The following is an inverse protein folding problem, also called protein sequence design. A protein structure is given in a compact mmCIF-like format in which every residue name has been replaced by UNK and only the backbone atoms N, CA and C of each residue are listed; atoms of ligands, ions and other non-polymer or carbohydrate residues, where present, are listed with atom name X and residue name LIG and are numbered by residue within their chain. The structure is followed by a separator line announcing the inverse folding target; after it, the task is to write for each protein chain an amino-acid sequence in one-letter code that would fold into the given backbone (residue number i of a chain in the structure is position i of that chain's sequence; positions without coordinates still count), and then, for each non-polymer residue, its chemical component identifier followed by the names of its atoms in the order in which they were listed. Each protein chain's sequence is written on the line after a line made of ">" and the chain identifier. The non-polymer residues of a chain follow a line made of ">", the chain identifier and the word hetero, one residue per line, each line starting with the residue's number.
data_IF_073112090166
#
_entry.id   IF_073112090166
#
_cell.length_a   1.000
_cell.length_b   1.000
_cell.length_c   1.000
_cell.angle_alpha   90.00
_cell.angle_beta   90.00
_cell.angle_gamma   90.00
#
_symmetry.space_group_name_H-M   'P 1'
#
loop_
_entity.id
_entity.type
_entity.pdbx_description
1 polymer ?
#
# COMPACT_ATOMS: atom_id res chain seq x y z
N UNK A 1 -0.93 1.71 6.81
CA UNK A 1 -0.79 2.18 5.37
C UNK A 1 -1.76 1.90 4.71
N UNK A 2 -2.60 0.89 4.56
CA UNK A 2 -3.88 0.90 3.59
C UNK A 2 -4.95 2.20 4.00
N UNK A 3 -5.30 2.30 5.02
CA UNK A 3 -6.33 3.17 5.77
C UNK A 3 -5.61 4.66 5.36
N UNK A 4 -4.15 5.01 5.56
CA UNK A 4 -3.48 5.96 5.87
C UNK A 4 -3.46 6.85 4.01
N UNK A 5 -3.37 5.99 2.98
CA UNK A 5 -3.10 6.27 1.59
C UNK A 5 -4.12 6.20 0.90
N UNK A 6 -5.40 6.08 1.28
CA UNK A 6 -6.46 5.83 1.39
C UNK A 6 -7.47 7.28 1.14
N UNK A 7 -6.85 8.00 2.41
CA UNK A 7 -7.18 9.91 2.76
C UNK A 7 -6.56 10.48 1.77
N UNK A 8 -5.34 10.01 0.90
CA UNK A 8 -5.07 10.62 -0.05
C UNK A 8 -5.21 10.32 -1.30
N UNK A 9 -6.22 9.76 -1.78
CA UNK A 9 -6.98 9.58 -2.57
C UNK A 9 -6.32 8.01 -3.97
N UNK A 10 -5.70 6.99 -2.66
CA UNK A 10 -5.04 6.20 -3.42
C UNK A 10 -5.61 4.63 -3.02
N UNK A 11 -5.80 4.08 -3.63
CA UNK A 11 -6.78 2.54 -3.62
C UNK A 11 -5.91 1.29 -3.31
N UNK A 12 -5.77 0.71 -2.48
CA UNK A 12 -4.54 -0.18 -2.05
C UNK A 12 -5.46 -1.46 -1.56
N UNK A 13 -4.91 -2.58 -1.85
CA UNK A 13 -5.64 -3.38 -0.82
C UNK A 13 -4.06 -4.36 0.41
N UNK A 14 -4.64 -4.16 1.64
CA UNK A 14 -3.86 -4.84 2.64
C UNK A 14 -4.13 -5.92 2.81
N UNK A 15 -3.41 -7.02 3.18
CA UNK A 15 -4.24 -8.46 3.80
C UNK A 15 -2.84 -9.50 3.36
N UNK A 16 -3.32 -10.62 3.67
CA UNK A 16 -3.19 -12.07 3.08
C UNK A 16 -3.56 -11.96 1.45
N UNK A 17 -4.21 -11.51 0.81
CA UNK A 17 -4.44 -11.52 -0.36
C UNK A 17 -4.25 -12.85 -1.37
N UNK A 18 -5.33 -13.33 -0.47
CA UNK A 18 -6.14 -14.91 -0.36
C UNK A 18 -4.73 -16.02 -0.60
N UNK A 19 -4.03 -15.46 -0.63
CA UNK A 19 -2.32 -16.35 -0.34
C UNK A 19 -1.77 -16.77 0.84
N UNK A 20 -2.43 -16.80 2.05
CA UNK A 20 -2.00 -16.96 2.80
C UNK A 20 -0.78 -18.12 3.27
N UNK A 21 -0.51 -19.49 2.44
CA UNK A 21 0.40 -20.31 2.87
C UNK A 21 2.01 -19.43 1.95
N UNK A 22 1.94 -18.72 1.01
CA UNK A 22 3.30 -17.14 0.33
C UNK A 22 3.03 -16.48 1.64
N UNK A 23 2.49 -16.17 2.50
CA UNK A 23 2.55 -15.19 3.23
C UNK A 23 3.59 -15.95 4.52
N UNK A 24 2.99 -16.74 4.68
CA UNK A 24 3.69 -17.77 5.67
C UNK A 24 4.89 -18.13 5.18
N UNK A 25 5.13 -18.53 3.82
CA UNK A 25 6.82 -18.79 3.69
C UNK A 25 7.45 -17.06 3.78
N UNK A 26 6.90 -16.44 3.41
CA UNK A 26 7.66 -14.67 3.02
C UNK A 26 8.15 -14.43 4.77
N UNK A 27 7.07 -15.08 5.53
CA UNK A 27 7.59 -15.04 6.64
C UNK A 27 6.68 -13.14 7.23
N UNK A 28 5.53 -12.59 6.62
CA UNK A 28 5.03 -11.60 7.12
C UNK A 28 3.22 -12.17 7.28
N UNK A 29 2.73 -11.01 7.87
CA UNK A 29 1.20 -11.39 8.33
C UNK A 29 0.03 -10.79 7.04
N UNK A 30 0.83 -9.70 6.61
CA UNK A 30 0.10 -8.87 5.90
C UNK A 30 1.33 -8.43 4.89
N UNK A 31 0.50 -7.70 3.49
CA UNK A 31 1.15 -7.00 2.97
C UNK A 31 0.68 -6.24 2.09
N UNK A 32 1.08 -5.07 1.86
CA UNK A 32 0.31 -3.75 0.66
C UNK A 32 0.68 -4.05 -0.52
N UNK A 33 -0.79 -4.25 -1.38
CA UNK A 33 -0.90 -4.51 -2.72
C UNK A 33 -1.21 -3.30 -3.47
N UNK A 34 -0.18 -2.37 -4.52
CA UNK A 34 -0.92 -1.72 -5.34
C UNK A 34 -1.20 -2.63 -6.94
N UNK A 35 -1.69 -2.58 -7.46
CA UNK A 35 -2.04 -3.51 -8.83
C UNK A 35 -2.75 -2.76 -9.71
N UNK A 36 -1.57 -2.32 -11.32
CA UNK A 36 -2.13 -1.93 -12.02
C UNK A 36 -2.49 -2.33 -13.09
N UNK A 37 -3.17 -2.09 -14.42
CA UNK A 37 -3.81 -2.38 -15.30
C UNK A 37 -3.63 -1.00 -16.48
N UNK A 38 -4.56 -0.97 -17.81
CA UNK A 38 -4.58 -0.74 -18.64
C UNK A 38 -4.41 0.49 -18.84
N UNK A 39 -5.65 1.16 -17.75
CA UNK A 39 -6.14 1.99 -17.28
C UNK A 39 -5.23 3.63 -16.45
N UNK A 40 -4.31 2.60 -15.84
CA UNK A 40 -3.50 3.25 -15.19
C UNK A 40 -2.30 3.82 -15.99
N UNK A 41 -2.05 5.24 -15.52
CA UNK A 41 -0.69 6.43 -15.74
C UNK A 41 0.43 6.40 -14.84
N UNK A 42 1.63 7.10 -14.86
CA UNK A 42 2.58 7.25 -14.57
C UNK A 42 1.96 8.15 -13.41
N UNK A 43 1.08 9.49 -13.52
CA UNK A 43 0.70 10.24 -12.61
C UNK A 43 -0.31 9.66 -11.39
N UNK A 44 -0.62 8.34 -11.86
CA UNK A 44 -1.14 7.44 -10.77
C UNK A 44 -0.49 6.92 -9.85
N UNK A 45 1.16 6.31 -10.26
CA UNK A 45 2.09 5.86 -9.57
C UNK A 45 2.75 7.34 -8.61
N UNK A 46 3.02 8.11 -9.40
CA UNK A 46 3.57 9.25 -8.45
C UNK A 46 2.72 9.56 -7.05
N UNK A 47 1.41 10.10 -7.65
CA UNK A 47 0.44 10.10 -6.32
C UNK A 47 0.91 9.01 -5.08
N UNK A 48 0.57 7.78 -5.91
CA UNK A 48 1.03 6.54 -4.66
C UNK A 48 2.28 6.61 -4.23
N UNK A 49 3.43 7.08 -4.79
CA UNK A 49 4.65 7.48 -4.20
C UNK A 49 4.51 8.36 -3.45
N UNK A 50 3.64 9.46 -3.44
CA UNK A 50 3.55 10.54 -2.31
C UNK A 50 2.92 10.15 -1.03
N UNK A 51 1.53 9.99 -1.18
CA UNK A 51 0.72 9.04 -0.18
C UNK A 51 1.71 8.31 0.51
N UNK A 52 2.35 7.40 0.05
CA UNK A 52 3.56 6.36 0.83
C UNK A 52 4.92 7.38 1.53
N UNK A 53 4.89 7.98 1.04
CA UNK A 53 5.75 9.35 1.80
C UNK A 53 4.95 10.19 2.98
N UNK A 54 3.96 10.71 2.98
CA UNK A 54 3.53 11.27 3.98
C UNK A 54 2.77 10.52 5.00
N UNK A 55 2.23 8.87 4.35
CA UNK A 55 1.98 8.06 5.11
C UNK A 55 3.50 7.71 6.73
N UNK A 56 4.63 7.66 5.84
CA UNK A 56 5.76 7.40 6.27
C UNK A 56 6.31 7.73 7.34
N UNK A 57 5.80 9.39 7.29
CA UNK A 57 6.21 10.37 7.78
C UNK A 57 5.08 11.07 9.21
N UNK A 58 3.54 10.74 8.92
CA UNK A 58 2.71 10.49 9.70
C UNK A 58 3.29 9.42 10.70
N UNK A 59 3.31 8.07 10.30
CA UNK A 59 3.90 6.67 11.59
C UNK A 59 5.15 7.10 11.90
N UNK A 60 6.26 8.11 11.72
CA UNK A 60 7.59 8.93 11.92
C UNK A 60 7.47 9.58 13.82
N UNK A 61 6.05 10.10 13.30
CA UNK A 61 5.69 11.17 14.13
C UNK A 61 5.70 10.85 15.30
N UNK A 62 4.84 9.73 15.16
CA UNK A 62 3.74 9.11 16.58
C UNK A 62 4.03 7.67 17.47
N UNK A 63 5.63 7.59 17.11
CA UNK A 63 6.13 7.05 18.25
C UNK A 63 7.73 7.57 18.80
#
# INVERSE_FOLDING_TARGET
>A
VATAVDTEGVAVRAGHHCAQPLMKWLNVSSTARASFYIYNTKEDIDQLINALKQTKEFFSYEF
#
